data_IF_739774631453
#
_entry.id   IF_739774631453
#
_cell.length_a   1.000
_cell.length_b   1.000
_cell.length_c   1.000
_cell.angle_alpha   90.00
_cell.angle_beta   90.00
_cell.angle_gamma   90.00
#
_symmetry.space_group_name_H-M   'P 1'
#
loop_
_entity.id
_entity.type
_entity.pdbx_description
1 polymer ?
#
# COMPACT_ATOMS: atom_id res chain seq x y z
N UNK A 1 -15.61 5.83 -11.31
CA UNK A 1 -16.87 5.24 -11.07
C UNK A 1 -16.96 6.75 -10.17
N UNK A 2 -18.22 7.13 -10.25
CA UNK A 2 -19.02 8.17 -9.75
C UNK A 2 -19.07 8.40 -8.06
N UNK A 3 -18.92 7.34 -7.36
CA UNK A 3 -19.33 7.56 -5.50
C UNK A 3 -20.96 7.31 -5.41
N UNK A 4 -21.72 7.06 -6.32
CA UNK A 4 -23.03 6.59 -5.55
C UNK A 4 -23.68 5.79 -5.25
N UNK A 5 -23.11 4.49 -5.00
CA UNK A 5 -23.45 3.54 -4.77
C UNK A 5 -22.78 2.43 -4.27
N UNK A 6 -21.76 2.54 -3.25
CA UNK A 6 -20.47 2.56 -2.71
C UNK A 6 -21.71 1.45 -1.19
N UNK A 7 -20.70 0.37 -1.14
CA UNK A 7 -21.26 -0.48 -0.44
C UNK A 7 -20.03 -1.81 0.23
N UNK A 8 -20.02 -2.48 1.24
CA UNK A 8 -19.33 -3.39 1.13
C UNK A 8 -19.22 -4.92 0.92
N UNK A 9 -18.48 -5.46 -0.14
CA UNK A 9 -18.74 -6.47 -0.84
C UNK A 9 -17.80 -7.47 -1.26
N UNK A 10 -17.58 -8.68 -1.36
CA UNK A 10 -16.38 -9.70 -1.61
C UNK A 10 -15.32 -9.25 -2.59
N UNK A 11 -14.41 -9.15 -3.06
CA UNK A 11 -13.63 -8.75 -3.99
C UNK A 11 -12.52 -10.24 -4.11
N UNK A 12 -12.67 -10.82 -5.43
CA UNK A 12 -11.69 -11.54 -5.92
C UNK A 12 -10.45 -10.86 -6.26
N UNK A 13 -9.58 -11.39 -5.99
CA UNK A 13 -7.89 -11.02 -6.38
C UNK A 13 -7.84 -11.00 -7.72
N UNK A 14 -7.12 -9.79 -8.35
CA UNK A 14 -6.50 -9.74 -9.55
C UNK A 14 -5.32 -10.00 -9.67
N UNK A 15 -4.60 -11.00 -10.22
CA UNK A 15 -3.41 -11.41 -10.82
C UNK A 15 -2.71 -11.00 -11.40
N UNK A 16 -3.26 -10.78 -12.82
CA UNK A 16 -2.54 -9.99 -13.88
C UNK A 16 -2.27 -8.53 -13.72
N UNK A 17 -1.48 -7.91 -15.21
CA UNK A 17 -0.86 -6.46 -14.87
C UNK A 17 -1.57 -5.50 -14.11
N UNK A 18 -3.11 -5.32 -14.19
CA UNK A 18 -4.02 -4.47 -13.63
C UNK A 18 -4.59 -5.06 -12.17
N UNK A 19 -4.11 -5.74 -11.46
CA UNK A 19 -3.35 -5.85 -10.09
C UNK A 19 -2.72 -5.00 -9.35
N UNK A 20 -1.91 -4.11 -10.18
CA UNK A 20 -0.95 -3.17 -9.88
C UNK A 20 -1.81 -1.51 -10.35
N UNK A 21 -2.89 -1.91 -10.81
CA UNK A 21 -3.69 -0.64 -10.91
C UNK A 21 -4.28 -0.14 -9.47
N UNK A 22 -3.84 1.22 -9.00
CA UNK A 22 -3.79 1.69 -7.49
C UNK A 22 -5.69 1.78 -7.74
N UNK A 23 -6.30 2.17 -8.62
CA UNK A 23 -7.74 2.02 -8.46
C UNK A 23 -8.74 0.85 -8.62
N UNK A 24 -7.67 -0.30 -8.82
CA UNK A 24 -8.60 -1.43 -8.65
C UNK A 24 -8.32 -2.57 -7.07
N UNK A 25 -9.48 -3.27 -6.75
CA UNK A 25 -9.70 -3.52 -5.58
C UNK A 25 -9.23 -5.01 -5.53
N UNK A 26 -9.21 -5.43 -6.49
CA UNK A 26 -8.59 -6.80 -6.68
C UNK A 26 -7.21 -6.79 -6.61
N UNK A 27 -5.98 -5.80 -6.60
CA UNK A 27 -5.28 -5.30 -6.38
C UNK A 27 -4.88 -5.83 -5.22
N UNK A 28 -5.74 -5.61 -4.36
CA UNK A 28 -5.67 -4.59 -2.99
C UNK A 28 -6.01 -5.95 -2.01
N UNK A 29 -6.56 -7.25 -2.61
CA UNK A 29 -6.40 -8.79 -2.25
C UNK A 29 -5.57 -9.26 -2.81
N UNK A 30 -5.12 -9.88 -4.20
CA UNK A 30 -3.81 -10.09 -4.42
C UNK A 30 -2.48 -9.55 -3.57
N UNK A 31 -2.33 -8.12 -3.62
CA UNK A 31 -1.60 -8.14 -2.63
C UNK A 31 -1.10 -8.26 -1.01
N UNK A 32 -2.30 -8.37 -0.44
CA UNK A 32 -2.21 -9.02 0.75
C UNK A 32 -1.76 -10.59 0.76
N UNK A 33 -2.18 -11.36 0.16
CA UNK A 33 -2.30 -12.61 -0.14
C UNK A 33 -1.15 -13.35 -0.45
N UNK A 34 -0.09 -12.49 -1.66
CA UNK A 34 0.98 -12.66 -1.99
C UNK A 34 2.22 -12.13 -1.37
N UNK A 35 1.97 -10.72 0.16
CA UNK A 35 2.54 -10.25 0.78
C UNK A 35 2.42 -11.00 2.23
N UNK A 36 1.75 -11.45 1.99
CA UNK A 36 1.36 -12.85 3.28
C UNK A 36 2.33 -13.76 3.49
N UNK A 37 2.19 -14.46 1.99
CA UNK A 37 2.88 -15.64 2.32
C UNK A 37 4.82 -15.02 1.62
N UNK A 38 4.92 -14.01 1.25
CA UNK A 38 6.42 -13.68 1.27
C UNK A 38 6.99 -13.00 2.63
N UNK A 39 5.96 -12.83 3.41
CA UNK A 39 6.24 -12.33 4.90
C UNK A 39 6.61 -13.50 5.75
N UNK A 40 5.66 -15.09 5.44
CA UNK A 40 5.79 -16.07 6.07
C UNK A 40 7.46 -16.83 5.49
N UNK A 41 7.29 -16.75 4.79
CA UNK A 41 8.72 -17.05 4.00
C UNK A 41 10.27 -16.74 4.18
N UNK A 42 9.63 -14.85 4.54
CA UNK A 42 11.16 -14.40 4.98
C UNK A 42 11.43 -14.39 6.66
N UNK A 43 9.72 -14.34 7.39
CA UNK A 43 10.35 -14.91 8.87
C UNK A 43 10.41 -15.98 9.16
N UNK A 44 10.54 -17.19 8.72
CA UNK A 44 11.10 -18.79 8.52
C UNK A 44 12.22 -19.22 8.48
N UNK A 45 12.93 -18.00 7.16
CA UNK A 45 14.38 -17.69 6.67
C UNK A 45 15.06 -16.56 8.13
N UNK A 46 14.50 -15.76 8.51
CA UNK A 46 15.16 -14.99 9.39
C UNK A 46 15.00 -15.50 10.80
N UNK A 47 14.44 -16.91 10.60
CA UNK A 47 14.45 -17.61 11.97
C UNK A 47 15.31 -18.89 12.31
N UNK A 48 15.66 -19.29 10.84
CA UNK A 48 16.54 -20.37 10.44
C UNK A 48 17.83 -20.03 10.52
N UNK A 49 18.24 -18.53 9.73
CA UNK A 49 19.29 -17.98 8.89
C UNK A 49 19.90 -17.07 9.92
N UNK A 50 21.14 -17.90 10.59
CA UNK A 50 21.99 -16.13 11.40
C UNK A 50 22.60 -14.89 10.06
N UNK A 51 22.40 -13.86 10.81
CA UNK A 51 22.82 -12.59 9.83
C UNK A 51 24.58 -13.15 9.53
N UNK A 52 25.17 -12.73 7.76
CA UNK A 52 26.11 -12.69 7.72
C UNK A 52 27.08 -11.99 8.54
N UNK A 53 28.53 -11.92 9.18
CA UNK A 53 29.85 -11.27 9.82
C UNK A 53 29.42 -10.28 9.01
N UNK A 54 29.45 -9.74 7.53
CA UNK A 54 29.88 -8.29 6.78
C UNK A 54 29.10 -7.74 7.54
N UNK A 55 27.37 -8.05 7.24
CA UNK A 55 26.37 -7.14 7.67
C UNK A 55 26.17 -7.03 8.91
N UNK A 56 26.56 -7.99 9.48
CA UNK A 56 26.29 -7.69 11.67
C UNK A 56 27.50 -6.54 11.87
N UNK A 57 28.54 -6.49 10.88
CA UNK A 57 29.39 -5.41 11.20
C UNK A 57 29.08 -4.20 10.25
N UNK A 58 28.58 -4.47 9.80
CA UNK A 58 28.33 -3.04 8.53
C UNK A 58 26.98 -2.32 9.03
N UNK A 59 26.14 -3.13 9.47
CA UNK A 59 24.85 -2.32 9.84
C UNK A 59 24.82 -2.47 11.57
N UNK A 60 25.81 -2.64 12.18
CA UNK A 60 25.61 -2.49 13.45
C UNK A 60 24.81 -2.87 14.36
N UNK A 61 24.04 -4.51 14.02
CA UNK A 61 23.36 -5.32 14.46
C UNK A 61 23.16 -5.58 16.07
N UNK A 62 24.19 -5.13 16.93
CA UNK A 62 24.07 -5.28 17.96
C UNK A 62 23.59 -3.91 19.03
N UNK A 63 23.57 -2.65 18.17
CA UNK A 63 22.55 -1.43 18.53
C UNK A 63 21.42 -1.70 18.38
N UNK A 64 20.43 -1.63 19.43
CA UNK A 64 19.16 -0.92 19.64
C UNK A 64 18.49 0.25 17.80
N UNK A 65 19.42 1.32 18.32
CA UNK A 65 19.32 2.16 17.28
C UNK A 65 19.41 2.04 16.06
N UNK A 66 19.81 0.94 15.80
CA UNK A 66 19.97 0.57 14.11
C UNK A 66 18.72 0.81 13.68
N UNK A 67 17.97 -0.45 14.50
CA UNK A 67 16.57 -1.06 14.52
C UNK A 67 15.92 0.18 14.43
N UNK A 68 15.97 1.13 15.19
CA UNK A 68 15.15 2.50 15.21
C UNK A 68 14.98 3.63 14.23
N UNK A 69 16.35 3.99 13.45
CA UNK A 69 16.84 4.36 12.13
C UNK A 69 16.19 3.64 11.27
N UNK A 70 16.20 2.26 10.63
CA UNK A 70 15.85 1.95 9.70
C UNK A 70 14.03 1.70 9.90
N UNK A 71 13.54 1.83 11.19
CA UNK A 71 12.31 1.39 11.43
C UNK A 71 11.67 3.29 11.10
N UNK A 72 12.25 3.68 11.54
CA UNK A 72 11.99 5.55 11.27
C UNK A 72 11.58 5.65 9.43
N UNK A 73 12.79 5.11 9.03
CA UNK A 73 12.60 5.27 7.64
C UNK A 73 11.80 4.56 6.74
N UNK A 74 11.63 3.46 7.43
CA UNK A 74 10.38 2.39 6.84
C UNK A 74 8.62 3.20 7.02
N UNK A 75 8.38 3.85 8.31
CA UNK A 75 7.05 4.61 8.69
C UNK A 75 7.43 5.79 8.03
N UNK A 76 7.84 6.56 7.60
CA UNK A 76 8.13 7.59 6.62
C UNK A 76 7.94 7.09 5.52
N UNK A 77 8.63 6.16 4.56
CA UNK A 77 7.98 5.58 3.67
C UNK A 77 6.41 5.07 3.26
N UNK A 78 5.88 4.56 4.24
CA UNK A 78 4.63 4.35 4.29
C UNK A 78 3.48 5.30 4.69
N UNK A 79 4.08 6.26 5.26
CA UNK A 79 3.22 7.72 5.57
C UNK A 79 2.60 8.41 4.03
N UNK A 80 4.29 8.41 3.54
CA UNK A 80 4.55 9.22 2.27
C UNK A 80 3.65 8.38 1.20
N UNK A 81 3.26 7.12 1.17
CA UNK A 81 2.70 6.34 -0.05
C UNK A 81 0.84 6.79 0.60
N UNK A 82 0.95 6.69 1.98
CA UNK A 82 -0.80 6.72 1.98
C UNK A 82 -0.81 8.32 2.45
N UNK A 83 -0.03 9.19 2.54
CA UNK A 83 -0.50 10.76 1.88
C UNK A 83 -0.86 10.73 0.51
N UNK A 84 0.05 10.21 -0.55
CA UNK A 84 -0.03 10.38 -1.77
C UNK A 84 -1.34 9.76 -2.27
N UNK A 85 -1.95 8.46 -1.76
CA UNK A 85 -3.08 7.72 -2.32
C UNK A 85 -4.42 8.38 -1.23
N UNK A 86 -4.16 8.90 -0.61
CA UNK A 86 -5.10 9.86 0.30
C UNK A 86 -5.44 11.20 -0.86
N UNK A 87 -4.59 11.98 -1.34
CA UNK A 87 -4.29 13.20 -2.07
C UNK A 87 -4.67 13.18 -3.40
N UNK A 88 -3.94 11.81 -4.19
CA UNK A 88 -4.67 11.23 -5.61
C UNK A 88 -5.58 10.72 -6.06
N UNK A 89 -6.23 10.02 -4.98
CA UNK A 89 -7.54 8.39 -5.17
C UNK A 89 -6.92 7.10 -5.20
N UNK A 90 -7.29 6.20 -4.27
CA UNK A 90 -6.90 4.87 -4.70
C UNK A 90 -8.23 4.10 -4.48
N UNK A 91 -8.20 2.63 -4.94
CA UNK A 91 -9.06 2.01 -4.21
C UNK A 91 -9.62 2.05 -2.87
N UNK A 92 -8.82 2.12 -2.09
CA UNK A 92 -8.79 2.50 -0.42
C UNK A 92 -9.38 3.45 0.42
N UNK A 93 -8.85 4.45 -0.40
CA UNK A 93 -9.34 5.97 -0.62
C UNK A 93 -10.63 5.98 -1.35
N UNK A 94 -11.83 5.59 -0.92
CA UNK A 94 -13.22 5.95 -1.85
C UNK A 94 -13.92 6.97 -1.73
N UNK A 95 -14.36 8.38 -2.69
CA UNK A 95 -15.06 9.20 -2.30
C UNK A 95 -15.91 9.41 -1.10
N UNK A 96 -16.61 8.73 -1.24
CA UNK A 96 -17.91 8.22 -0.15
C UNK A 96 -17.65 8.41 1.41
N UNK A 97 -16.31 7.95 1.30
CA UNK A 97 -16.05 8.06 2.96
C UNK A 97 -14.96 8.89 3.48
N UNK A 98 -14.52 9.84 2.32
CA UNK A 98 -13.33 10.73 2.19
C UNK A 98 -13.54 12.20 1.28
N UNK A 99 -14.77 12.21 0.82
CA UNK A 99 -14.86 13.14 -0.04
C UNK A 99 -14.08 12.98 -1.58
N UNK A 100 -14.55 13.96 -1.96
CA UNK A 100 -13.63 14.06 -3.61
C UNK A 100 -12.48 14.72 -3.36
N UNK A 101 -11.40 14.35 -4.62
CA UNK A 101 -10.17 14.75 -4.84
C UNK A 101 -10.13 16.15 -5.54
N UNK A 102 -9.22 16.77 -5.21
CA UNK A 102 -9.00 18.18 -5.98
C UNK A 102 -8.88 17.66 -7.90
N UNK A 103 -8.59 16.76 -7.92
CA UNK A 103 -8.26 16.55 -9.45
C UNK A 103 -9.30 16.26 -10.01
N UNK A 104 -10.76 15.63 -9.49
CA UNK A 104 -12.17 15.55 -10.00
C UNK A 104 -12.98 17.39 -10.14
N UNK A 105 -12.28 17.83 -9.28
CA UNK A 105 -12.55 19.19 -9.63
C UNK A 105 -12.23 19.93 -10.56
N UNK A 106 -10.46 19.90 -10.97
CA UNK A 106 -9.36 20.40 -11.69
C UNK A 106 -9.75 19.86 -13.29
N UNK A 107 -10.56 18.68 -13.53
CA UNK A 107 -11.12 18.46 -14.45
C UNK A 107 -12.46 18.01 -15.12
N UNK A 108 -13.38 18.87 -14.23
CA UNK A 108 -14.73 18.83 -14.46
C UNK A 108 -15.46 17.58 -14.40
N UNK A 109 -14.52 16.63 -13.81
CA UNK A 109 -15.14 15.04 -14.03
C UNK A 109 -16.62 14.81 -13.86
N UNK A 110 -17.18 15.52 -12.86
CA UNK A 110 -18.78 15.21 -12.23
C UNK A 110 -19.20 15.87 -13.44
N UNK A 111 -18.84 17.29 -13.67
CA UNK A 111 -20.19 17.99 -14.50
C UNK A 111 -20.24 17.76 -16.25
N UNK A 112 -18.97 17.09 -16.15
CA UNK A 112 -18.92 15.72 -17.50
C UNK A 112 -19.93 14.71 -18.01
N UNK A 113 -20.21 14.73 -16.70
CA UNK A 113 -20.92 13.19 -16.25
C UNK A 113 -22.57 13.60 -16.47
N UNK A 114 -22.69 14.60 -16.24
CA UNK A 114 -24.19 15.31 -15.81
C UNK A 114 -24.78 16.07 -16.92
N UNK A 115 -23.42 16.97 -17.91
CA UNK A 115 -23.77 17.06 -19.07
C UNK A 115 -23.85 16.34 -19.89
#
# INVERSE_FOLDING_TARGET
>A
AYGLVGRTQGISPSWGGNGFNPFNPGGVSAHHIEAGNIGMLSGFFHLTSPPPRILFLALRMRNVETVLSSSIAAIFFASFLNSATMWYGAATTPIELFGPTRYQWDSEYFFRKIT
#
